data_IF_268845763755
#
_entry.id   IF_268845763755
#
_cell.length_a   1.000
_cell.length_b   1.000
_cell.length_c   1.000
_cell.angle_alpha   90.00
_cell.angle_beta   90.00
_cell.angle_gamma   90.00
#
_symmetry.space_group_name_H-M   'P 1'
#
loop_
_entity.id
_entity.type
_entity.pdbx_description
1 polymer ?
#
# COMPACT_ATOMS: atom_id res chain seq x y z
N UNK A 1 -5.93 3.25 15.74
CA UNK A 1 -6.03 3.58 14.44
C UNK A 1 -4.87 3.00 13.43
N UNK A 2 -5.18 2.92 12.36
CA UNK A 2 -3.50 3.17 11.44
C UNK A 2 -3.28 4.38 11.45
N UNK A 3 -2.09 4.46 11.30
CA UNK A 3 -1.16 5.82 11.05
C UNK A 3 -2.19 6.15 10.10
N UNK A 4 -1.87 7.72 9.31
CA UNK A 4 -2.40 8.28 8.75
C UNK A 4 -2.47 8.20 6.77
N UNK A 5 -0.88 7.73 6.75
CA UNK A 5 -0.37 7.07 5.73
C UNK A 5 -0.94 5.83 5.48
N UNK A 6 -1.46 5.33 6.18
CA UNK A 6 -1.65 3.61 6.19
C UNK A 6 -2.93 3.74 5.83
N UNK A 7 -3.90 4.71 6.50
CA UNK A 7 -5.41 4.49 6.42
C UNK A 7 -5.37 5.08 4.88
N UNK A 8 -4.92 6.13 4.55
CA UNK A 8 -5.22 6.72 2.96
C UNK A 8 -4.90 5.48 1.77
N UNK A 9 -3.85 4.17 2.21
CA UNK A 9 -3.67 3.48 1.46
C UNK A 9 -5.24 2.53 1.59
N UNK A 10 -5.51 1.72 2.70
CA UNK A 10 -6.21 0.55 3.26
C UNK A 10 -7.65 1.33 2.69
N UNK A 11 -7.64 2.41 2.60
CA UNK A 11 -9.38 3.82 2.31
C UNK A 11 -9.65 3.15 1.33
N UNK A 12 -8.54 2.71 0.15
CA UNK A 12 -8.75 3.51 -1.14
C UNK A 12 -9.53 1.87 -1.60
N UNK A 13 -9.88 0.10 -0.83
CA UNK A 13 -10.85 -0.11 -0.56
C UNK A 13 -11.93 -0.05 -0.48
N UNK A 14 -12.75 -0.04 -0.96
CA UNK A 14 -14.48 0.45 -0.47
C UNK A 14 -15.20 -0.93 0.55
N UNK A 15 -14.50 -1.99 0.36
CA UNK A 15 -14.61 -3.37 0.53
C UNK A 15 -14.13 -3.99 1.94
N UNK A 16 -12.95 -3.34 2.56
CA UNK A 16 -11.79 -3.27 3.72
C UNK A 16 -11.26 -4.37 2.89
N UNK A 17 -10.86 -5.18 2.56
CA UNK A 17 -9.82 -6.23 1.93
C UNK A 17 -8.56 -6.22 1.91
N UNK A 18 -8.44 -4.67 1.88
CA UNK A 18 -7.18 -4.16 2.16
C UNK A 18 -6.41 -4.56 3.37
N UNK A 19 -6.40 -5.49 4.07
CA UNK A 19 -5.41 -4.89 5.62
C UNK A 19 -3.98 -3.70 5.65
N UNK A 20 -4.40 -3.06 7.07
CA UNK A 20 -3.54 -2.26 7.09
C UNK A 20 -1.90 -2.75 7.54
N UNK A 21 -1.87 -4.46 8.06
CA UNK A 21 -0.61 -4.83 8.41
C UNK A 21 0.32 -5.24 7.12
N UNK A 22 -0.82 -5.85 6.05
CA UNK A 22 0.06 -6.23 4.58
C UNK A 22 0.73 -5.00 4.20
N UNK A 23 -0.01 -3.76 3.87
CA UNK A 23 0.65 -2.19 4.32
C UNK A 23 1.72 -2.33 4.46
N UNK A 24 1.58 -2.05 6.00
CA UNK A 24 3.13 -2.03 6.70
C UNK A 24 4.07 -2.71 6.39
N UNK A 25 4.04 -4.18 5.86
CA UNK A 25 4.83 -5.57 5.56
C UNK A 25 5.63 -4.72 4.58
N UNK A 26 4.74 -4.97 3.18
CA UNK A 26 5.25 -4.22 2.04
C UNK A 26 5.68 -2.73 2.05
N UNK A 27 5.26 -1.74 2.95
CA UNK A 27 6.46 -0.13 2.96
C UNK A 27 7.61 -0.78 3.48
N UNK A 28 7.95 -1.79 4.53
CA UNK A 28 9.00 -2.41 5.24
C UNK A 28 9.95 -3.22 4.10
N UNK A 29 9.24 -3.51 3.59
CA UNK A 29 10.16 -4.02 2.60
C UNK A 29 10.60 -3.48 1.26
N UNK A 30 10.11 -2.44 0.93
CA UNK A 30 9.97 -1.69 -0.07
C UNK A 30 11.34 -0.85 0.34
N UNK A 31 11.63 -0.28 1.94
CA UNK A 31 12.89 0.81 2.78
C UNK A 31 13.77 -0.74 2.63
N UNK A 32 13.77 -1.76 2.92
CA UNK A 32 14.60 -3.08 2.85
C UNK A 32 15.05 -3.40 1.55
N UNK A 33 14.98 -2.06 -0.08
CA UNK A 33 15.20 -2.42 -1.25
C UNK A 33 14.99 -3.95 -1.45
N UNK A 34 14.28 -4.86 -0.73
CA UNK A 34 13.43 -5.81 -1.49
C UNK A 34 12.56 -6.05 -2.84
N UNK A 35 12.04 -4.99 -2.81
CA UNK A 35 11.08 -5.26 -3.82
C UNK A 35 10.65 -3.49 -4.07
N UNK A 36 9.96 -2.72 -5.48
CA UNK A 36 9.88 -1.67 -5.48
C UNK A 36 8.39 -1.09 -5.39
N UNK A 37 8.03 0.05 -5.02
CA UNK A 37 6.83 0.41 -4.90
C UNK A 37 5.93 0.09 -5.98
N UNK A 38 6.08 -0.26 -7.08
CA UNK A 38 5.18 -0.92 -7.83
C UNK A 38 4.82 -2.02 -7.65
N UNK A 39 5.67 -2.96 -7.63
CA UNK A 39 5.57 -4.34 -6.83
C UNK A 39 4.93 -4.81 -5.26
N UNK A 40 5.02 -3.59 -4.72
CA UNK A 40 4.20 -3.39 -3.31
C UNK A 40 2.75 -3.09 -3.94
N UNK A 41 2.45 -1.98 -4.81
CA UNK A 41 1.07 -1.54 -5.27
C UNK A 41 0.35 -2.75 -5.69
N UNK A 42 1.12 -4.01 -6.59
CA UNK A 42 0.40 -5.14 -7.31
C UNK A 42 -0.12 -6.13 -6.19
N UNK A 43 0.80 -6.38 -5.21
CA UNK A 43 0.91 -6.92 -4.18
C UNK A 43 -0.52 -6.08 -3.30
N UNK A 44 -0.16 -5.39 -3.24
CA UNK A 44 -1.61 -4.56 -2.61
C UNK A 44 -2.97 -4.34 -3.07
N UNK A 45 -3.22 -4.36 -4.32
CA UNK A 45 -4.09 -4.88 -4.89
C UNK A 45 -4.98 -6.44 -5.04
N UNK A 46 -4.05 -7.55 -4.81
CA UNK A 46 -4.58 -9.05 -4.95
C UNK A 46 -5.64 -9.07 -3.84
N UNK A 47 -5.93 -8.93 -2.82
CA UNK A 47 -7.44 -8.53 -1.87
C UNK A 47 -8.27 -8.25 -2.36
N UNK A 48 -7.70 -7.32 -3.45
CA UNK A 48 -8.76 -6.29 -3.98
C UNK A 48 -9.73 -6.96 -5.42
N UNK A 49 -10.80 -7.95 -4.89
CA UNK A 49 -11.36 -8.57 -5.98
C UNK A 49 -11.94 -7.35 -6.82
N UNK A 50 -12.92 -6.22 -6.59
CA UNK A 50 -13.88 -5.57 -7.28
C UNK A 50 -12.95 -4.21 -8.18
N UNK A 51 -11.35 -4.85 -8.34
CA UNK A 51 -10.80 -3.77 -9.48
C UNK A 51 -10.48 -2.59 -9.02
N UNK A 52 -11.02 -1.73 -8.24
CA UNK A 52 -11.15 -0.11 -8.13
C UNK A 52 -10.09 -0.16 -7.22
N UNK A 53 -8.71 -0.98 -6.71
CA UNK A 53 -7.71 -0.48 -5.98
C UNK A 53 -6.55 0.18 -6.78
N UNK A 54 -6.61 1.88 -6.60
CA UNK A 54 -5.43 2.56 -7.81
C UNK A 54 -4.47 1.82 -7.39
N UNK A 55 -3.84 0.79 -7.97
CA UNK A 55 -2.35 0.83 -8.03
C UNK A 55 -0.89 1.61 -8.37
N UNK A 56 -1.30 2.61 -9.32
CA UNK A 56 -0.51 3.68 -9.41
C UNK A 56 -0.56 4.52 -8.47
N UNK A 57 -1.84 5.05 -7.50
CA UNK A 57 -2.00 5.72 -6.18
C UNK A 57 -1.10 5.31 -5.36
N UNK A 58 -1.04 3.72 -5.15
CA UNK A 58 -0.79 3.68 -3.87
C UNK A 58 0.86 3.16 -4.14
N UNK A 59 1.59 3.07 -5.46
CA UNK A 59 2.83 3.14 -5.40
C UNK A 59 3.66 4.55 -5.19
N UNK A 60 2.59 6.25 -5.41
CA UNK A 60 2.78 7.26 -4.96
C UNK A 60 3.15 7.12 -3.35
N UNK A 61 1.82 6.85 -2.96
CA UNK A 61 1.59 6.96 -1.66
C UNK A 61 2.96 5.93 -0.41
N UNK A 62 3.34 5.19 -1.29
CA UNK A 62 4.62 4.31 -1.17
C UNK A 62 5.51 5.15 -0.62
N UNK A 63 6.03 5.61 -1.73
CA UNK A 63 6.97 6.43 -2.29
C UNK A 63 7.15 7.76 -1.57
N UNK A 64 5.98 8.53 -1.29
CA UNK A 64 5.57 9.93 -0.01
C UNK A 64 6.11 9.05 1.30
N UNK A 65 5.83 7.74 1.60
CA UNK A 65 6.10 7.28 2.98
C UNK A 65 7.59 7.26 3.35
N UNK A 66 8.13 6.77 2.20
CA UNK A 66 9.63 5.80 2.27
C UNK A 66 10.42 7.55 2.26
N UNK A 67 10.31 8.32 1.50
CA UNK A 67 11.21 10.16 1.20
C UNK A 67 10.81 10.45 2.45
N UNK A 68 10.07 10.29 3.38
CA UNK A 68 9.53 11.39 5.01
C UNK A 68 10.08 10.55 5.78
N UNK A 69 11.13 9.60 5.94
CA UNK A 69 11.47 8.76 6.98
C UNK A 69 13.77 9.18 6.60
#
# INVERSE_FOLDING_TARGET
LPSEKILEITSMCGHHCVSPNLVKNLVEQVIKNKIIPEEAAEELSKPCICGVFNKARAANLIRNIISQK
#
